data_IF_046650105064
#
_entry.id   IF_046650105064
#
_cell.length_a   1.000
_cell.length_b   1.000
_cell.length_c   1.000
_cell.angle_alpha   90.00
_cell.angle_beta   90.00
_cell.angle_gamma   90.00
#
_symmetry.space_group_name_H-M   'P 1'
#
loop_
_entity.id
_entity.type
_entity.pdbx_description
1 polymer ?
#
# COMPACT_ATOMS: atom_id res chain seq x y z
N UNK A 1 0.73 -33.95 -30.05
CA UNK A 1 1.97 -32.67 -30.71
C UNK A 1 2.22 -32.63 -29.26
N UNK A 2 3.47 -33.47 -29.04
CA UNK A 2 4.51 -33.33 -27.64
C UNK A 2 5.78 -32.38 -28.84
N UNK A 3 5.76 -31.62 -28.44
CA UNK A 3 7.28 -30.57 -28.21
C UNK A 3 8.51 -31.26 -27.74
N UNK A 4 9.11 -32.28 -27.95
CA UNK A 4 10.33 -32.66 -27.10
C UNK A 4 11.49 -31.93 -27.49
N UNK A 5 11.65 -30.77 -26.72
CA UNK A 5 13.25 -29.89 -26.90
C UNK A 5 14.49 -30.59 -26.40
N UNK A 6 15.03 -30.90 -26.96
CA UNK A 6 16.45 -31.47 -26.93
C UNK A 6 17.43 -31.00 -25.88
N UNK A 7 17.84 -31.53 -25.15
CA UNK A 7 18.31 -30.70 -23.85
C UNK A 7 20.06 -31.25 -23.92
N UNK A 8 21.05 -30.11 -24.31
CA UNK A 8 22.24 -30.21 -24.75
C UNK A 8 22.65 -30.20 -23.27
N UNK A 9 23.82 -30.88 -23.00
CA UNK A 9 24.35 -31.01 -21.53
C UNK A 9 26.23 -30.80 -21.90
N UNK A 10 26.39 -29.80 -21.55
CA UNK A 10 28.14 -29.07 -21.83
C UNK A 10 28.91 -29.51 -20.17
N UNK A 11 29.32 -30.31 -20.46
CA UNK A 11 30.55 -30.33 -18.99
C UNK A 11 31.93 -29.84 -19.39
N UNK A 12 32.53 -28.68 -19.07
CA UNK A 12 33.74 -28.56 -18.49
C UNK A 12 34.60 -28.73 -17.29
N UNK A 13 35.70 -28.89 -17.74
CA UNK A 13 36.81 -29.62 -16.90
C UNK A 13 37.50 -27.87 -16.34
N UNK A 14 36.88 -27.47 -15.03
CA UNK A 14 37.90 -26.64 -14.46
C UNK A 14 37.99 -27.17 -13.13
N UNK A 15 39.65 -27.54 -13.81
CA UNK A 15 40.48 -27.30 -11.77
C UNK A 15 39.97 -28.66 -11.61
N UNK A 16 39.90 -30.01 -12.02
CA UNK A 16 39.16 -30.70 -11.56
C UNK A 16 38.23 -31.72 -10.92
N UNK A 17 36.95 -30.26 -11.13
CA UNK A 17 35.34 -30.67 -10.75
C UNK A 17 34.75 -30.74 -11.93
N UNK A 18 33.77 -31.74 -12.19
CA UNK A 18 33.10 -31.97 -13.35
C UNK A 18 31.93 -31.29 -12.90
N UNK A 19 31.44 -30.08 -13.55
CA UNK A 19 30.32 -29.46 -13.60
C UNK A 19 29.72 -28.96 -14.66
N UNK A 20 28.00 -30.15 -14.64
CA UNK A 20 27.32 -29.97 -16.44
C UNK A 20 26.63 -28.89 -16.02
N UNK A 21 26.35 -27.76 -16.88
CA UNK A 21 24.83 -26.81 -17.20
C UNK A 21 24.40 -26.97 -18.00
N UNK A 22 22.34 -26.97 -17.79
CA UNK A 22 21.48 -26.91 -18.33
C UNK A 22 21.07 -26.03 -19.11
N UNK A 23 21.30 -25.76 -20.39
CA UNK A 23 20.93 -24.31 -21.51
C UNK A 23 19.47 -24.92 -22.04
N UNK A 24 18.62 -24.09 -22.28
CA UNK A 24 17.27 -23.83 -23.07
C UNK A 24 17.60 -22.53 -24.52
N UNK A 25 17.45 -23.07 -25.55
CA UNK A 25 17.33 -22.89 -27.24
C UNK A 25 17.68 -21.37 -27.43
N UNK A 26 17.60 -20.41 -26.39
CA UNK A 26 17.24 -19.01 -27.38
C UNK A 26 18.32 -17.97 -26.47
N UNK A 27 19.66 -18.78 -26.12
CA UNK A 27 20.48 -17.87 -25.29
C UNK A 27 21.59 -17.93 -26.60
N UNK A 28 22.49 -16.87 -26.72
CA UNK A 28 23.59 -16.72 -27.51
C UNK A 28 24.62 -16.17 -26.96
N UNK A 29 25.36 -17.50 -27.34
CA UNK A 29 27.06 -17.49 -26.47
C UNK A 29 27.90 -16.67 -26.85
N UNK A 30 28.55 -15.33 -25.93
CA UNK A 30 29.77 -14.75 -26.87
C UNK A 30 30.90 -15.60 -26.71
N UNK A 31 32.17 -15.35 -27.42
CA UNK A 31 33.18 -16.18 -27.62
C UNK A 31 34.24 -16.09 -26.17
N UNK A 32 33.69 -15.55 -24.56
CA UNK A 32 34.27 -15.83 -23.66
C UNK A 32 33.51 -15.93 -22.30
N UNK A 33 32.67 -17.44 -22.77
CA UNK A 33 31.93 -18.58 -21.72
C UNK A 33 31.37 -17.74 -20.85
N UNK A 34 30.88 -16.65 -20.59
CA UNK A 34 30.04 -15.80 -20.31
C UNK A 34 28.59 -15.86 -20.48
N UNK A 35 27.68 -16.90 -19.81
CA UNK A 35 26.45 -16.84 -20.61
C UNK A 35 26.09 -15.19 -20.05
N UNK A 36 25.87 -13.71 -20.61
CA UNK A 36 25.25 -12.85 -20.22
C UNK A 36 23.93 -12.81 -20.38
N UNK A 37 23.75 -13.49 -19.33
CA UNK A 37 21.58 -13.45 -18.97
C UNK A 37 22.00 -11.90 -19.02
N UNK A 38 21.06 -11.40 -19.98
CA UNK A 38 20.66 -9.89 -19.55
C UNK A 38 19.80 -9.83 -18.06
N UNK A 39 20.49 -9.47 -17.48
CA UNK A 39 20.40 -9.03 -15.98
C UNK A 39 19.28 -8.27 -15.66
N UNK A 40 18.13 -8.19 -16.44
CA UNK A 40 16.82 -6.88 -16.46
C UNK A 40 17.49 -6.40 -15.18
N UNK A 41 18.02 -5.17 -15.00
CA UNK A 41 18.67 -4.65 -14.13
C UNK A 41 17.13 -3.39 -13.24
N UNK A 42 16.30 -3.98 -12.46
CA UNK A 42 14.57 -3.35 -12.01
C UNK A 42 14.98 -2.60 -11.08
N UNK A 43 14.75 -1.72 -11.16
CA UNK A 43 14.61 0.11 -10.37
C UNK A 43 13.78 -0.53 -9.32
N UNK A 44 13.92 -0.18 -8.22
CA UNK A 44 12.96 -0.20 -6.55
C UNK A 44 13.00 0.90 -6.27
N UNK A 45 11.38 1.48 -6.38
CA UNK A 45 10.70 2.73 -5.87
C UNK A 45 10.42 2.34 -4.44
N UNK A 46 10.80 2.73 -3.57
CA UNK A 46 10.35 2.50 -2.16
C UNK A 46 9.38 4.13 -1.66
N UNK A 47 8.68 4.06 -0.75
CA UNK A 47 7.84 5.18 0.07
C UNK A 47 7.55 5.35 1.65
N UNK A 48 7.73 5.88 2.04
CA UNK A 48 7.27 6.18 3.72
C UNK A 48 6.43 7.09 3.98
N UNK A 49 5.59 7.33 5.14
CA UNK A 49 4.73 8.20 5.13
C UNK A 49 4.91 8.73 6.50
N UNK A 50 4.75 10.12 6.89
CA UNK A 50 4.75 10.85 8.15
C UNK A 50 4.61 9.52 8.77
N UNK A 51 5.13 9.50 10.31
CA UNK A 51 4.91 8.43 11.36
C UNK A 51 3.67 8.82 12.07
N UNK A 52 3.01 10.16 12.34
CA UNK A 52 1.56 10.11 12.94
C UNK A 52 0.35 9.59 12.21
N UNK A 53 0.30 9.40 10.53
CA UNK A 53 -0.31 9.25 9.29
C UNK A 53 -0.58 7.54 9.63
N UNK A 54 -2.00 7.55 9.92
CA UNK A 54 -3.02 5.97 10.39
C UNK A 54 -2.86 4.96 9.35
N UNK A 55 -3.52 3.81 9.41
CA UNK A 55 -3.40 2.88 8.55
C UNK A 55 -4.69 3.65 7.53
N UNK A 56 -5.70 3.50 7.57
CA UNK A 56 -6.37 4.39 6.04
C UNK A 56 -6.24 5.46 5.14
N UNK A 57 -4.99 5.92 5.60
CA UNK A 57 -4.29 7.27 5.22
C UNK A 57 -2.91 6.62 4.72
N UNK A 58 -1.88 5.92 4.87
CA UNK A 58 -1.61 5.25 4.29
C UNK A 58 -1.72 3.86 3.07
N UNK A 59 -3.07 3.66 3.07
CA UNK A 59 -3.47 3.20 2.37
C UNK A 59 -3.96 3.45 1.04
N UNK A 60 -4.45 5.35 1.17
CA UNK A 60 -4.81 6.09 0.13
C UNK A 60 -3.34 6.53 -0.39
N UNK A 61 -2.32 6.64 0.32
CA UNK A 61 -0.72 7.09 -0.51
C UNK A 61 -0.55 5.90 -1.26
N UNK A 62 -0.33 4.82 -0.59
CA UNK A 62 -0.17 3.72 -1.73
C UNK A 62 -1.30 3.51 -2.90
N UNK A 63 -2.42 4.01 -3.16
CA UNK A 63 -2.88 4.41 -4.30
C UNK A 63 -2.02 5.42 -4.95
N UNK A 64 -1.90 6.73 -4.79
CA UNK A 64 -0.80 7.53 -5.51
C UNK A 64 0.36 6.43 -5.99
N UNK A 65 1.04 6.38 -5.32
CA UNK A 65 2.46 5.12 -5.75
C UNK A 65 2.48 4.03 -6.17
N UNK A 66 1.19 3.39 -6.39
CA UNK A 66 0.55 2.14 -7.00
C UNK A 66 0.18 2.82 -8.43
N UNK A 67 -0.54 3.93 -8.87
CA UNK A 67 -1.02 4.64 -9.90
C UNK A 67 0.45 5.27 -11.02
N UNK A 68 1.60 5.69 -9.66
CA UNK A 68 2.91 5.87 -10.45
C UNK A 68 3.26 4.76 -10.73
N UNK A 69 3.80 3.80 -10.09
CA UNK A 69 4.39 2.69 -10.64
C UNK A 69 3.85 2.11 -11.94
N UNK A 70 2.34 1.81 -11.76
CA UNK A 70 1.29 1.17 -13.31
C UNK A 70 2.21 2.27 -14.59
N UNK A 71 1.74 3.82 -14.24
CA UNK A 71 2.55 4.80 -15.59
C UNK A 71 4.07 4.24 -15.81
N UNK A 72 4.77 4.23 -14.94
CA UNK A 72 6.05 3.87 -15.36
C UNK A 72 6.57 2.65 -16.07
N UNK A 73 5.77 1.45 -15.26
CA UNK A 73 5.81 0.26 -16.19
C UNK A 73 5.18 0.61 -17.39
N UNK A 74 4.65 1.41 -17.87
CA UNK A 74 3.62 1.48 -18.95
C UNK A 74 4.21 2.82 -19.77
N UNK A 75 5.17 3.30 -19.28
CA UNK A 75 6.03 4.71 -20.05
C UNK A 75 6.46 4.08 -21.25
N UNK A 76 6.84 4.95 -22.18
CA UNK A 76 7.42 4.59 -23.55
C UNK A 76 9.20 4.55 -22.86
N UNK A 77 9.96 5.35 -21.78
CA UNK A 77 10.62 5.69 -21.85
C UNK A 77 11.15 3.94 -20.80
N UNK A 78 12.26 3.78 -21.76
CA UNK A 78 12.62 2.27 -21.39
C UNK A 78 13.43 1.58 -19.65
N UNK A 79 14.12 3.18 -19.81
CA UNK A 79 14.95 3.37 -18.38
C UNK A 79 13.46 3.30 -17.15
N UNK A 80 12.19 3.61 -17.53
CA UNK A 80 11.18 3.49 -16.69
C UNK A 80 10.28 2.10 -16.68
N UNK A 81 10.50 1.35 -16.99
CA UNK A 81 9.51 -0.11 -17.69
C UNK A 81 9.72 -0.86 -16.43
N UNK A 82 11.22 -0.73 -15.75
CA UNK A 82 11.69 -2.06 -15.31
C UNK A 82 11.87 -1.61 -13.45
N UNK A 83 10.39 -1.27 -12.90
CA UNK A 83 10.61 -0.33 -11.82
C UNK A 83 9.81 -1.68 -11.23
N UNK A 84 9.90 -2.01 -9.87
CA UNK A 84 9.02 -2.36 -8.68
C UNK A 84 9.11 -1.07 -7.38
N UNK A 85 7.63 -1.32 -6.84
CA UNK A 85 7.27 -0.75 -6.18
C UNK A 85 7.52 -1.45 -4.43
N UNK A 86 8.32 -1.43 -3.87
CA UNK A 86 8.63 -1.98 -2.85
C UNK A 86 7.45 -1.68 -1.72
N UNK A 87 6.70 -2.65 -1.25
CA UNK A 87 5.73 -2.22 -0.36
C UNK A 87 6.54 -1.82 1.06
N UNK A 88 6.08 -0.79 1.66
CA UNK A 88 6.39 -0.61 3.21
C UNK A 88 5.76 -1.28 4.26
N UNK A 89 6.73 -2.10 4.61
CA UNK A 89 5.93 -2.79 6.22
C UNK A 89 5.45 -2.34 7.04
N UNK A 90 4.45 -2.24 7.45
CA UNK A 90 3.42 -1.94 8.49
C UNK A 90 3.84 -2.45 10.10
N UNK A 91 4.67 -0.68 10.71
CA UNK A 91 5.61 -0.78 11.96
C UNK A 91 4.80 0.48 12.64
N UNK A 92 4.45 0.03 13.96
CA UNK A 92 4.84 1.20 14.52
C UNK A 92 3.74 2.59 13.80
N UNK A 93 2.55 2.34 13.85
CA UNK A 93 1.53 3.26 13.56
C UNK A 93 0.80 3.57 14.87
N UNK A 94 0.29 4.48 14.52
CA UNK A 94 0.19 5.50 16.19
C UNK A 94 -1.25 5.20 16.82
N UNK A 95 -2.05 4.27 15.81
CA UNK A 95 -3.53 3.98 16.26
C UNK A 95 -3.06 2.56 16.91
N UNK A 96 -2.45 1.63 16.39
CA UNK A 96 -1.85 0.22 17.18
C UNK A 96 -1.74 -0.13 18.51
N UNK A 97 -2.51 -0.61 18.88
CA UNK A 97 -2.35 -0.70 20.43
C UNK A 97 -1.50 -2.17 20.60
N UNK A 98 -0.22 -2.22 20.12
CA UNK A 98 0.55 -3.30 20.06
C UNK A 98 1.66 -3.30 21.27
N UNK A 99 1.80 -4.22 21.78
CA UNK A 99 3.12 -4.30 23.06
C UNK A 99 4.06 -4.62 22.47
N UNK A 100 4.43 -4.49 20.83
CA UNK A 100 5.48 -5.27 20.26
C UNK A 100 5.87 -3.48 19.22
N UNK A 101 6.47 -2.98 19.88
CA UNK A 101 7.50 -2.42 19.50
C UNK A 101 7.58 -2.74 18.20
N UNK A 102 8.45 -2.40 17.10
CA UNK A 102 9.39 -2.23 16.04
C UNK A 102 9.04 -4.03 14.92
N UNK A 103 7.87 -4.40 15.30
CA UNK A 103 7.17 -5.66 14.01
C UNK A 103 7.10 -4.83 13.01
N UNK A 104 8.07 -5.30 12.02
CA UNK A 104 7.27 -5.01 10.33
C UNK A 104 6.27 -6.23 10.04
N UNK A 105 5.60 -6.21 9.84
CA UNK A 105 4.09 -6.72 9.31
C UNK A 105 4.44 -6.94 7.67
N UNK A 106 4.24 -7.70 6.76
CA UNK A 106 4.72 -7.86 5.41
C UNK A 106 2.33 -7.13 5.06
N UNK A 107 2.48 -6.51 3.62
CA UNK A 107 1.49 -6.38 3.16
C UNK A 107 0.22 -7.58 3.01
N UNK A 108 1.01 -8.71 2.73
CA UNK A 108 0.33 -9.90 2.39
C UNK A 108 -1.20 -10.14 4.29
N UNK A 109 -0.02 -9.95 5.13
CA UNK A 109 -1.28 -10.16 6.26
C UNK A 109 -2.92 -9.45 6.22
N UNK A 110 -2.45 -8.23 5.19
CA UNK A 110 -3.65 -7.30 5.45
C UNK A 110 -4.37 -7.43 4.26
N UNK A 111 -3.32 -7.60 2.82
CA UNK A 111 -4.07 -7.93 1.23
C UNK A 111 -3.72 -8.88 0.71
N UNK A 112 -4.68 -9.46 -0.19
CA UNK A 112 -4.47 -10.37 -1.17
C UNK A 112 -3.67 -9.61 -2.31
N UNK A 113 -2.26 -10.16 -1.99
CA UNK A 113 -1.04 -9.24 -2.74
C UNK A 113 -1.13 -10.04 -4.92
N UNK A 114 -1.35 -11.22 -5.04
CA UNK A 114 -2.04 -11.09 -6.36
C UNK A 114 -3.00 -10.02 -7.21
N UNK A 115 -3.65 -9.76 -5.97
CA UNK A 115 -4.69 -8.44 -6.28
C UNK A 115 -3.58 -7.69 -6.74
N UNK A 116 -3.14 -6.86 -5.56
CA UNK A 116 -2.46 -5.86 -5.61
C UNK A 116 -1.18 -5.79 -7.46
N UNK A 117 -0.71 -6.89 -7.53
CA UNK A 117 0.80 -7.45 -8.56
C UNK A 117 -0.13 -7.44 -9.76
N UNK A 118 -1.91 -7.94 -10.29
CA UNK A 118 -2.43 -7.45 -11.28
C UNK A 118 -2.36 -5.54 -12.00
N UNK A 119 -2.28 -5.12 -11.06
CA UNK A 119 -2.84 -3.39 -11.22
C UNK A 119 -0.85 -2.95 -11.29
N UNK A 120 0.01 -2.87 -10.29
CA UNK A 120 1.29 -2.55 -10.55
C UNK A 120 2.02 -3.10 -10.13
N UNK A 121 3.70 -2.77 -10.46
CA UNK A 121 4.16 -3.81 -9.98
C UNK A 121 4.93 -3.64 -8.59
N UNK A 122 4.33 -4.83 -7.99
CA UNK A 122 4.70 -4.54 -6.31
C UNK A 122 5.23 -5.70 -5.71
N UNK A 123 5.89 -5.34 -4.64
CA UNK A 123 6.77 -6.50 -3.86
C UNK A 123 6.70 -6.02 -2.61
N UNK A 124 6.97 -7.16 -2.18
CA UNK A 124 7.13 -7.09 -0.74
C UNK A 124 8.53 -6.63 -0.26
N UNK A 125 8.41 -6.42 1.04
CA UNK A 125 9.93 -5.54 1.41
C UNK A 125 10.77 -7.30 1.78
N UNK A 126 10.21 -8.36 1.37
CA UNK A 126 11.44 -9.40 1.94
C UNK A 126 11.48 -9.76 0.50
N UNK A 127 10.58 -9.88 -0.41
CA UNK A 127 11.11 -10.35 -2.31
C UNK A 127 12.20 -9.10 -2.54
N UNK A 128 12.16 -7.91 -1.72
CA UNK A 128 13.13 -6.95 -2.41
C UNK A 128 14.68 -7.68 -1.84
N UNK A 129 14.37 -7.94 -0.74
CA UNK A 129 15.82 -8.20 -0.08
C UNK A 129 16.19 -10.11 -1.13
N UNK A 130 15.44 -10.42 -1.04
CA UNK A 130 15.05 -12.20 -1.73
C UNK A 130 16.12 -11.59 -3.77
N UNK A 131 15.40 -10.50 -4.10
CA UNK A 131 16.11 -10.05 -5.45
C UNK A 131 17.62 -9.38 -5.47
N UNK A 132 18.21 -8.82 -4.40
CA UNK A 132 19.28 -8.55 -3.81
C UNK A 132 20.24 -9.99 -4.02
N UNK A 133 19.90 -11.32 -3.19
CA UNK A 133 20.57 -12.31 -2.81
C UNK A 133 21.13 -12.27 -1.89
N UNK A 134 22.36 -13.78 -1.59
CA UNK A 134 22.56 -13.90 0.06
C UNK A 134 23.28 -13.09 0.58
N UNK A 135 23.66 -12.00 -0.56
CA UNK A 135 25.48 -11.05 -0.53
C UNK A 135 24.91 -9.89 0.32
N UNK A 136 23.85 -9.78 0.63
CA UNK A 136 23.58 -8.10 0.95
C UNK A 136 22.89 -8.34 2.64
N UNK A 137 24.21 -8.19 3.46
CA UNK A 137 23.85 -7.63 4.91
C UNK A 137 23.23 -6.61 5.38
N UNK A 138 24.20 -5.49 4.25
CA UNK A 138 23.40 -4.40 4.50
C UNK A 138 23.32 -3.42 3.00
N UNK A 139 21.69 -2.85 3.07
CA UNK A 139 21.29 -1.68 1.77
C UNK A 139 21.93 -0.92 1.97
N UNK A 140 22.06 -0.29 0.84
CA UNK A 140 22.45 1.73 0.56
C UNK A 140 21.00 2.13 -0.10
N UNK A 141 20.52 2.55 0.25
CA UNK A 141 19.39 3.51 -0.66
C UNK A 141 20.46 4.28 -1.77
N UNK A 142 20.27 4.27 -3.12
CA UNK A 142 21.26 4.93 -3.43
C UNK A 142 20.27 6.81 -3.45
N UNK A 143 19.08 7.08 -3.27
CA UNK A 143 18.31 8.06 -3.13
C UNK A 143 17.37 8.15 -2.21
N UNK A 144 17.34 9.31 -0.98
CA UNK A 144 16.30 9.27 -0.36
C UNK A 144 16.02 10.67 -0.35
N UNK A 145 14.35 11.38 -1.50
CA UNK A 145 13.78 12.46 -0.94
C UNK A 145 13.25 12.32 -0.33
N UNK A 146 13.18 13.19 0.40
CA UNK A 146 12.22 13.83 2.16
C UNK A 146 11.53 14.86 1.53
N UNK A 147 10.08 14.90 1.17
CA UNK A 147 9.22 15.49 0.83
C UNK A 147 8.84 16.64 2.16
N UNK A 148 8.60 18.26 1.21
CA UNK A 148 8.57 18.76 2.38
C UNK A 148 7.56 20.04 1.60
N UNK A 149 6.60 20.83 2.25
CA UNK A 149 5.85 22.21 1.32
C UNK A 149 6.78 22.99 1.02
N UNK A 150 7.12 24.05 0.35
CA UNK A 150 7.61 25.41 0.07
C UNK A 150 6.59 25.89 1.14
N UNK A 151 7.91 26.87 1.89
CA UNK A 151 7.66 27.60 3.15
C UNK A 151 6.17 28.78 2.54
N UNK A 152 6.37 29.49 1.37
CA UNK A 152 5.66 30.21 0.73
C UNK A 152 4.05 29.54 0.35
N UNK A 153 4.06 28.91 -0.03
CA UNK A 153 2.77 27.85 -0.38
C UNK A 153 1.43 28.67 0.27
N UNK A 154 1.42 28.06 1.68
CA UNK A 154 0.51 28.77 2.63
C UNK A 154 0.43 29.92 2.89
N UNK A 155 1.53 30.56 2.68
CA UNK A 155 1.42 32.40 3.33
C UNK A 155 0.89 33.29 1.75
N UNK A 156 1.28 32.58 0.57
CA UNK A 156 0.84 33.26 -0.38
C UNK A 156 -0.31 32.65 -1.08
N UNK A 157 -0.66 31.70 -0.81
CA UNK A 157 -1.83 30.72 -0.90
C UNK A 157 -1.96 30.73 -2.64
N UNK A 158 -0.47 30.56 -3.41
CA UNK A 158 -0.44 30.01 -4.65
C UNK A 158 0.15 28.25 -4.55
N UNK A 159 -0.78 27.38 -5.20
CA UNK A 159 -0.42 26.23 -5.67
C UNK A 159 0.08 25.86 -6.94
N UNK A 160 1.07 26.49 -7.34
CA UNK A 160 1.76 26.10 -8.53
C UNK A 160 2.19 24.61 -8.53
N UNK A 161 2.01 23.94 -9.01
CA UNK A 161 2.84 22.28 -9.41
C UNK A 161 4.19 22.94 -9.16
N UNK A 162 5.35 22.89 -8.90
CA UNK A 162 6.56 22.62 -8.23
C UNK A 162 7.02 21.77 -7.89
N UNK A 163 8.24 21.52 -8.38
CA UNK A 163 9.11 21.04 -7.42
C UNK A 163 11.02 21.35 -7.52
N UNK A 164 11.27 21.31 -6.01
CA UNK A 164 13.09 21.88 -5.84
C UNK A 164 13.39 21.20 -5.06
N UNK A 165 15.55 20.94 -5.02
CA UNK A 165 15.89 20.16 -4.10
C UNK A 165 16.45 21.54 -3.29
N UNK A 166 15.89 21.66 -2.31
CA UNK A 166 16.65 22.70 -1.11
C UNK A 166 16.34 21.84 0.19
N UNK A 167 17.58 22.82 0.92
CA UNK A 167 17.43 22.91 2.79
C UNK A 167 16.14 22.18 3.32
N UNK A 168 16.59 20.97 3.91
CA UNK A 168 15.62 20.55 4.68
C UNK A 168 14.62 21.71 5.59
N UNK A 169 13.87 21.73 6.37
CA UNK A 169 13.45 23.06 6.92
C UNK A 169 13.40 22.69 8.00
N UNK A 170 13.16 21.38 8.38
CA UNK A 170 13.78 20.11 9.73
C UNK A 170 14.62 19.30 9.50
N UNK A 171 14.99 18.83 10.45
CA UNK A 171 15.82 17.73 10.77
C UNK A 171 14.78 16.80 10.72
N UNK A 172 15.01 16.02 9.97
CA UNK A 172 14.01 14.93 9.62
C UNK A 172 14.56 13.55 9.78
N UNK A 173 14.78 12.71 10.64
CA UNK A 173 15.36 11.37 10.21
C UNK A 173 14.48 10.42 9.68
N UNK A 174 14.85 10.13 8.46
CA UNK A 174 13.76 8.79 7.91
C UNK A 174 14.06 7.75 8.48
N UNK A 175 13.49 6.49 8.65
CA UNK A 175 13.01 5.90 9.81
C UNK A 175 13.55 3.95 9.16
N UNK A 176 13.27 4.45 7.88
CA UNK A 176 14.71 2.92 6.66
C UNK A 176 12.91 2.26 7.11
N UNK A 177 12.08 2.30 7.70
CA UNK A 177 11.07 1.28 8.47
C UNK A 177 11.10 0.28 9.11
N UNK A 178 12.13 1.20 10.29
CA UNK A 178 12.87 1.03 11.27
C UNK A 178 13.90 -0.79 11.18
N UNK A 179 14.42 -1.07 10.27
CA UNK A 179 15.32 -1.80 9.33
C UNK A 179 16.79 -1.23 9.86
N UNK A 180 17.17 -1.81 11.00
CA UNK A 180 18.82 -1.37 11.26
C UNK A 180 19.56 -1.55 9.87
N UNK A 181 19.62 -2.50 8.89
CA UNK A 181 20.24 -2.56 7.57
C UNK A 181 20.21 -2.21 6.72
N UNK A 182 19.56 -0.97 6.61
CA UNK A 182 18.70 -0.03 5.20
C UNK A 182 19.56 1.62 5.65
N UNK A 183 20.26 1.62 5.02
CA UNK A 183 21.07 3.24 5.17
C UNK A 183 21.02 3.81 3.94
N UNK A 184 21.30 4.89 3.89
CA UNK A 184 21.77 6.45 2.39
C UNK A 184 22.68 7.25 2.95
N UNK A 185 23.83 7.37 2.01
CA UNK A 185 24.74 8.35 2.08
C UNK A 185 24.08 9.74 1.32
N UNK A 186 22.89 9.33 0.28
CA UNK A 186 22.56 10.29 -0.63
C UNK A 186 21.17 11.06 0.06
N UNK A 187 20.88 11.77 0.86
CA UNK A 187 19.46 12.25 1.95
C UNK A 187 19.38 13.67 1.19
N UNK A 188 17.88 13.77 0.42
CA UNK A 188 17.87 15.38 -0.28
C UNK A 188 16.54 15.56 0.68
N UNK A 189 15.87 17.10 1.07
CA UNK A 189 14.76 17.44 1.07
C UNK A 189 14.19 17.93 -0.64
N UNK A 190 13.23 17.66 -0.59
CA UNK A 190 12.35 17.84 -2.06
C UNK A 190 11.32 18.69 -1.60
N UNK A 191 11.04 20.00 -1.48
CA UNK A 191 9.49 21.03 -1.92
C UNK A 191 9.26 20.44 -2.86
N UNK A 192 7.59 20.34 -2.46
CA UNK A 192 7.39 19.55 -3.51
C UNK A 192 5.34 20.33 -3.22
N UNK A 193 5.04 20.46 -4.43
CA UNK A 193 3.83 20.60 -4.67
C UNK A 193 3.33 19.97 -6.28
N UNK A 194 2.35 18.88 -6.34
CA UNK A 194 1.94 18.75 -7.63
C UNK A 194 1.32 16.72 -7.65
N UNK A 195 1.76 16.34 -8.87
CA UNK A 195 1.15 15.04 -8.75
C UNK A 195 2.14 14.14 -8.52
N UNK A 196 2.01 12.83 -7.86
CA UNK A 196 2.76 11.81 -7.50
C UNK A 196 3.67 11.59 -8.89
N UNK A 197 3.27 11.72 -10.17
CA UNK A 197 3.58 11.69 -11.49
C UNK A 197 5.19 12.23 -12.07
N UNK A 198 4.71 13.34 -11.47
CA UNK A 198 6.03 14.71 -11.38
C UNK A 198 7.37 14.64 -10.96
N UNK A 199 6.96 13.11 -10.09
CA UNK A 199 8.12 12.59 -8.86
C UNK A 199 9.05 11.95 -10.19
N UNK A 200 8.30 11.65 -11.34
CA UNK A 200 9.16 10.72 -12.63
C UNK A 200 10.53 11.59 -13.23
N UNK A 201 10.36 13.31 -12.84
CA UNK A 201 11.40 13.79 -13.59
C UNK A 201 12.97 13.10 -12.52
N UNK A 202 12.64 13.14 -11.33
CA UNK A 202 13.97 12.51 -10.61
C UNK A 202 14.32 11.16 -11.32
N UNK A 203 12.94 9.96 -11.14
CA UNK A 203 13.78 8.93 -12.15
C UNK A 203 14.53 9.10 -13.61
N UNK A 204 14.06 9.78 -13.88
CA UNK A 204 14.76 10.00 -15.50
C UNK A 204 16.25 10.63 -15.71
N UNK A 205 16.08 11.84 -14.80
CA UNK A 205 17.05 12.59 -14.38
C UNK A 205 18.36 11.26 -13.86
N UNK A 206 18.54 10.74 -13.35
CA UNK A 206 19.17 9.82 -12.93
C UNK A 206 19.18 7.99 -12.79
N UNK A 207 20.01 7.93 -12.58
CA UNK A 207 20.86 5.95 -12.96
C UNK A 207 19.86 5.46 -11.79
N UNK A 208 20.20 6.30 -10.59
CA UNK A 208 19.54 5.39 -9.09
C UNK A 208 18.94 4.21 -9.68
N UNK A 209 19.41 2.94 -8.74
CA UNK A 209 18.44 1.83 -8.92
C UNK A 209 18.01 1.54 -7.31
N UNK A 210 18.24 2.21 -6.39
CA UNK A 210 17.18 2.16 -5.26
C UNK A 210 16.56 3.92 -4.84
N UNK A 211 15.61 4.25 -4.62
CA UNK A 211 15.31 5.29 -4.86
C UNK A 211 14.06 5.32 -3.41
N UNK A 212 14.23 5.80 -2.24
CA UNK A 212 13.47 6.25 -1.45
C UNK A 212 12.74 7.69 -1.38
N UNK A 213 11.05 7.64 -1.54
CA UNK A 213 10.09 8.72 -1.24
C UNK A 213 9.95 9.02 0.25
N UNK A 214 10.07 9.95 1.11
CA UNK A 214 9.80 9.84 2.49
C UNK A 214 8.86 10.50 2.46
N UNK A 215 7.41 10.79 3.67
CA UNK A 215 6.98 12.21 3.70
C UNK A 215 5.95 12.34 2.23
N UNK A 216 5.73 11.03 1.70
CA UNK A 216 5.01 10.68 0.33
C UNK A 216 3.60 10.78 0.54
N UNK A 217 3.02 11.06 1.41
CA UNK A 217 1.88 11.92 1.62
C UNK A 217 1.50 13.11 1.10
N UNK A 218 2.83 14.03 0.86
CA UNK A 218 3.02 15.29 0.17
C UNK A 218 2.47 15.67 -1.37
N UNK A 219 3.22 14.57 -1.75
CA UNK A 219 2.73 14.44 -3.46
C UNK A 219 0.99 13.86 -3.41
N UNK A 220 0.47 14.78 -4.38
CA UNK A 220 -0.85 14.69 -5.03
C UNK A 220 -1.40 13.17 -5.69
N UNK A 221 -2.66 12.84 -5.85
CA UNK A 221 -3.17 11.99 -6.84
C UNK A 221 -3.00 12.51 -7.91
N UNK A 222 -2.61 11.77 -8.94
CA UNK A 222 -2.31 12.48 -10.12
C UNK A 222 -3.82 12.81 -10.72
N UNK A 223 -5.00 11.83 -10.65
CA UNK A 223 -6.13 12.48 -11.12
C UNK A 223 -7.16 11.34 -9.93
N UNK A 224 -7.91 12.43 -9.09
CA UNK A 224 -8.84 11.66 -7.73
C UNK A 224 -9.83 11.38 -8.80
N UNK A 225 -10.53 9.72 -8.41
CA UNK A 225 -11.48 9.21 -8.93
C UNK A 225 -11.67 8.94 -10.24
N UNK A 226 -10.52 8.86 -11.32
CA UNK A 226 -10.66 8.98 -12.57
C UNK A 226 -10.50 6.71 -12.60
N UNK A 227 -10.57 6.60 -13.57
CA UNK A 227 -10.36 5.20 -13.71
C UNK A 227 -8.99 4.24 -13.27
N UNK A 228 -7.88 4.98 -13.71
CA UNK A 228 -6.24 4.74 -12.70
C UNK A 228 -6.54 4.44 -11.49
N UNK A 229 -7.11 5.63 -10.56
CA UNK A 229 -7.63 5.08 -9.09
C UNK A 229 -8.47 4.35 -8.81
N UNK A 230 -9.54 4.13 -9.40
CA UNK A 230 -10.56 3.55 -9.21
C UNK A 230 -10.04 1.80 -9.62
N UNK A 231 -8.97 1.62 -10.65
CA UNK A 231 -8.42 0.24 -11.10
C UNK A 231 -7.11 -0.27 -9.53
N UNK A 232 -6.73 0.77 -9.26
CA UNK A 232 -5.56 0.86 -8.09
C UNK A 232 -6.56 0.45 -6.62
N UNK A 233 -7.92 1.12 -6.95
CA UNK A 233 -8.78 1.21 -5.28
C UNK A 233 -9.06 -0.41 -5.40
N UNK A 234 -9.51 -1.10 -6.54
CA UNK A 234 -10.20 -2.02 -6.43
C UNK A 234 -8.86 -3.56 -6.66
N UNK A 235 -7.73 -2.91 -6.90
CA UNK A 235 -6.88 -4.50 -6.85
C UNK A 235 -6.20 -4.46 -4.68
N UNK A 236 -6.78 -3.47 -4.20
CA UNK A 236 -6.61 -3.78 -2.58
C UNK A 236 -7.65 -4.43 -2.44
N UNK A 237 -7.72 -5.53 -2.13
CA UNK A 237 -8.46 -7.30 -1.85
C UNK A 237 -7.94 -6.85 -0.60
N UNK A 238 -9.01 -7.27 0.32
CA UNK A 238 -7.90 -7.94 1.64
C UNK A 238 -7.55 -9.30 1.70
N UNK A 239 -7.20 -9.83 2.83
CA UNK A 239 -6.54 -10.98 2.36
C UNK A 239 -7.54 -11.96 2.73
N UNK A 240 -7.97 -13.08 1.86
CA UNK A 240 -8.26 -13.88 2.04
C UNK A 240 -9.44 -14.68 3.69
N UNK A 241 -8.08 -14.86 4.55
CA UNK A 241 -8.72 -15.56 6.07
C UNK A 241 -9.04 -13.95 6.56
N UNK A 242 -9.09 -12.88 6.25
CA UNK A 242 -9.88 -11.32 7.05
C UNK A 242 -11.16 -11.47 6.45
N UNK A 243 -11.15 -11.67 5.34
CA UNK A 243 -12.46 -11.74 4.35
C UNK A 243 -13.39 -12.92 5.21
N UNK A 244 -12.81 -14.03 5.01
CA UNK A 244 -13.45 -15.04 5.51
C UNK A 244 -13.73 -15.16 6.93
N UNK A 245 -13.01 -14.77 8.37
CA UNK A 245 -13.78 -13.98 9.56
C UNK A 245 -14.85 -13.26 9.50
N UNK A 246 -14.34 -12.29 8.51
CA UNK A 246 -15.83 -11.23 8.09
C UNK A 246 -17.35 -11.99 8.21
N UNK A 247 -16.97 -12.67 6.89
CA UNK A 247 -18.23 -13.72 6.26
C UNK A 247 -18.55 -14.61 7.60
N UNK A 248 -17.77 -15.28 8.42
CA UNK A 248 -18.27 -16.23 9.49
C UNK A 248 -19.10 -15.22 10.12
N UNK A 249 -18.15 -13.90 10.77
CA UNK A 249 -19.39 -13.02 11.82
C UNK A 249 -20.42 -12.41 11.31
N UNK A 250 -20.90 -12.40 9.85
CA UNK A 250 -21.86 -11.72 9.34
C UNK A 250 -23.29 -12.37 9.31
N UNK A 251 -22.48 -14.20 9.13
CA UNK A 251 -23.78 -15.25 8.92
C UNK A 251 -24.16 -15.70 10.25
N UNK A 252 -23.11 -15.56 11.53
CA UNK A 252 -23.62 -16.12 12.93
C UNK A 252 -24.40 -14.67 13.57
N UNK A 253 -23.78 -13.47 13.24
CA UNK A 253 -24.33 -12.13 14.64
C UNK A 253 -25.27 -11.84 13.52
N UNK A 254 -25.18 -10.71 12.31
CA UNK A 254 -25.56 -10.24 10.98
C UNK A 254 -26.38 -10.64 11.01
N UNK A 255 -27.12 -12.36 10.14
CA UNK A 255 -27.79 -13.11 9.14
C UNK A 255 -27.57 -12.43 7.66
N UNK A 256 -26.34 -12.42 7.41
CA UNK A 256 -25.61 -11.70 6.24
C UNK A 256 -24.99 -13.01 5.83
N UNK A 257 -25.13 -12.83 4.19
CA UNK A 257 -24.20 -13.28 3.24
C UNK A 257 -24.30 -13.16 2.00
N UNK A 258 -23.20 -13.32 1.09
CA UNK A 258 -23.01 -12.36 0.00
C UNK A 258 -24.25 -13.28 -0.96
N UNK A 259 -24.86 -14.05 -1.04
CA UNK A 259 -25.74 -14.62 -1.51
C UNK A 259 -26.94 -13.87 -1.18
N UNK A 260 -27.49 -13.93 -0.13
CA UNK A 260 -28.81 -13.56 0.53
C UNK A 260 -28.77 -11.73 0.06
N UNK A 261 -27.56 -11.23 0.71
CA UNK A 261 -27.07 -9.63 0.33
C UNK A 261 -27.08 -9.32 -1.13
N UNK A 262 -26.99 -9.68 -1.91
CA UNK A 262 -26.63 -9.96 -3.18
C UNK A 262 -25.08 -9.30 -3.53
N UNK A 263 -24.17 -9.36 -2.52
CA UNK A 263 -22.75 -8.63 -2.44
C UNK A 263 -21.87 -9.45 -2.69
N UNK A 264 -21.85 -10.73 -4.04
CA UNK A 264 -21.11 -11.21 -4.59
C UNK A 264 -20.10 -10.66 -5.34
N UNK A 265 -18.48 -10.39 -5.06
CA UNK A 265 -17.74 -10.25 -6.81
C UNK A 265 -17.34 -11.07 -6.85
N UNK A 266 -16.91 -10.79 -7.98
CA UNK A 266 -15.80 -11.78 -9.04
C UNK A 266 -14.61 -11.77 -7.96
N UNK A 267 -13.97 -13.24 -8.10
CA UNK A 267 -12.17 -13.35 -7.79
C UNK A 267 -11.01 -12.93 -8.32
N UNK A 268 -11.32 -12.04 -9.39
CA UNK A 268 -10.42 -10.83 -10.51
C UNK A 268 -11.20 -9.67 -10.16
N UNK A 269 -10.63 -9.37 -9.38
CA UNK A 269 -11.00 -8.22 -9.81
C UNK A 269 -11.44 -6.83 -10.58
N UNK A 270 -10.53 -6.94 -11.86
CA UNK A 270 -10.66 -6.53 -13.03
C UNK A 270 -12.18 -6.52 -14.04
N UNK A 271 -12.64 -7.96 -13.55
CA UNK A 271 -13.74 -8.37 -14.02
C UNK A 271 -14.91 -7.61 -13.33
N UNK A 272 -14.58 -6.71 -12.24
CA UNK A 272 -16.07 -6.20 -11.84
C UNK A 272 -16.44 -5.41 -13.15
N UNK A 273 -18.41 -5.09 -12.96
CA UNK A 273 -18.69 -4.29 -13.67
C UNK A 273 -19.42 -3.58 -12.83
N UNK A 274 -19.57 -2.29 -13.20
CA UNK A 274 -21.20 -1.32 -12.68
C UNK A 274 -21.96 -1.93 -12.40
N UNK A 275 -22.55 -1.92 -10.54
CA UNK A 275 -23.70 -2.39 -10.67
C UNK A 275 -23.96 -1.55 -9.25
N UNK A 276 -25.63 -1.13 -9.54
CA UNK A 276 -25.94 -0.85 -8.20
C UNK A 276 -27.37 -1.74 -7.70
N UNK A 277 -27.40 -2.62 -7.63
CA UNK A 277 -28.54 -3.54 -6.95
C UNK A 277 -28.36 -4.42 -5.76
N UNK A 278 -26.89 -4.13 -5.00
CA UNK A 278 -26.22 -4.83 -3.85
C UNK A 278 -27.62 -4.05 -2.85
N UNK A 279 -28.27 -5.19 -2.30
CA UNK A 279 -29.13 -5.18 -1.35
C UNK A 279 -28.31 -5.03 0.56
N UNK A 280 -27.18 -5.41 0.51
CA UNK A 280 -26.82 -5.68 1.85
C UNK A 280 -27.35 -6.41 3.06
N UNK A 281 -26.78 -6.91 3.84
CA UNK A 281 -27.47 -7.74 4.86
C UNK A 281 -28.54 -7.10 5.94
N UNK A 282 -29.13 -7.85 6.44
CA UNK A 282 -30.45 -6.80 6.98
C UNK A 282 -29.98 -6.27 8.92
N UNK A 283 -28.90 -5.43 8.67
CA UNK A 283 -28.33 -4.90 9.43
C UNK A 283 -28.23 -3.29 9.06
N UNK A 284 -27.70 -2.36 10.15
CA UNK A 284 -27.15 -0.97 9.76
C UNK A 284 -25.67 -1.11 10.52
N UNK A 285 -24.70 -0.25 9.75
CA UNK A 285 -23.27 -0.59 10.06
C UNK A 285 -23.29 1.26 10.25
N UNK A 286 -22.36 1.09 11.32
CA UNK A 286 -21.94 2.37 11.81
C UNK A 286 -20.44 2.78 12.07
N UNK A 287 -19.52 3.45 11.42
CA UNK A 287 -18.69 3.51 11.81
C UNK A 287 -18.55 4.77 13.15
N UNK A 288 -17.96 4.56 14.24
CA UNK A 288 -17.64 5.83 15.18
C UNK A 288 -16.27 5.79 15.51
N UNK A 289 -15.82 6.58 14.81
CA UNK A 289 -14.15 7.35 15.62
C UNK A 289 -14.52 8.33 16.48
N UNK A 290 -14.31 7.89 17.72
CA UNK A 290 -13.81 8.97 18.76
C UNK A 290 -12.19 9.16 19.47
N UNK A 291 -11.44 8.53 19.99
CA UNK A 291 -10.09 8.70 20.71
C UNK A 291 -9.55 10.34 20.62
N UNK A 292 -9.06 10.13 19.70
CA UNK A 292 -8.34 11.67 19.07
C UNK A 292 -9.23 12.79 18.60
N UNK A 293 -10.50 12.35 17.90
CA UNK A 293 -11.25 13.27 17.31
C UNK A 293 -12.02 13.68 18.42
N UNK A 294 -12.82 13.33 19.34
CA UNK A 294 -12.98 13.82 20.50
C UNK A 294 -12.55 15.07 21.15
N UNK A 295 -10.99 14.84 21.29
CA UNK A 295 -10.11 15.58 21.74
C UNK A 295 -10.05 16.90 20.39
N UNK A 296 -9.54 16.59 19.40
CA UNK A 296 -9.11 17.70 18.42
C UNK A 296 -10.33 18.05 17.40
N UNK A 297 -11.16 17.10 17.11
CA UNK A 297 -12.79 17.17 16.73
C UNK A 297 -13.74 17.59 17.26
N UNK A 298 -13.75 17.99 18.55
CA UNK A 298 -14.86 17.37 19.55
C UNK A 298 -16.41 18.03 19.06
N UNK A 299 -16.12 19.43 18.11
CA UNK A 299 -17.76 19.96 17.75
C UNK A 299 -17.72 19.45 16.48
N UNK A 300 -17.10 18.59 15.78
CA UNK A 300 -17.55 17.56 14.14
C UNK A 300 -17.73 15.96 14.19
N UNK A 301 -17.59 15.56 15.73
CA UNK A 301 -18.13 14.05 16.17
C UNK A 301 -20.11 14.57 17.45
N UNK A 302 -20.16 13.53 17.26
CA UNK A 302 -21.41 13.86 18.09
C UNK A 302 -21.18 13.37 19.25
N UNK A 303 -21.74 13.72 19.77
CA UNK A 303 -22.18 13.01 21.58
C UNK A 303 -22.77 11.21 21.60
N UNK A 304 -22.47 10.77 22.53
CA UNK A 304 -23.10 9.44 22.57
C UNK A 304 -24.29 9.69 22.37
N UNK A 305 -25.38 10.12 23.27
CA UNK A 305 -26.73 10.51 23.15
C UNK A 305 -27.34 10.98 21.98
N UNK A 306 -26.51 11.86 21.19
CA UNK A 306 -27.18 11.76 19.97
C UNK A 306 -26.79 10.82 18.78
N UNK A 307 -25.54 10.27 18.95
CA UNK A 307 -25.34 8.96 18.10
C UNK A 307 -26.15 8.29 18.21
N UNK A 308 -26.65 7.19 19.31
CA UNK A 308 -27.80 6.60 19.32
C UNK A 308 -29.16 7.19 19.15
N UNK A 309 -29.38 8.31 19.33
CA UNK A 309 -30.29 8.98 18.99
C UNK A 309 -30.77 9.03 17.00
N UNK A 310 -29.50 9.21 16.77
CA UNK A 310 -29.35 9.11 15.43
C UNK A 310 -29.33 7.68 14.78
N UNK A 311 -28.84 6.74 15.43
CA UNK A 311 -28.91 5.13 15.16
C UNK A 311 -30.42 4.72 15.15
N UNK A 312 -30.85 4.86 16.32
CA UNK A 312 -32.63 4.60 16.44
C UNK A 312 -33.34 4.93 15.69
N UNK A 313 -33.08 6.32 15.22
CA UNK A 313 -34.31 7.05 14.03
C UNK A 313 -33.92 6.33 12.77
N UNK A 314 -32.66 5.49 12.01
CA UNK A 314 -32.60 5.32 11.01
C UNK A 314 -32.82 3.43 11.08
N UNK A 315 -32.72 3.03 12.52
CA UNK A 315 -33.46 1.94 12.50
C UNK A 315 -34.72 1.46 12.17
N UNK A 316 -35.13 2.27 12.77
CA UNK A 316 -37.02 2.42 12.79
C UNK A 316 -37.24 2.68 11.07
N UNK A 317 -36.50 3.84 10.29
CA UNK A 317 -37.21 4.24 9.15
C UNK A 317 -36.62 3.49 8.34
N UNK A 318 -35.41 2.31 8.56
CA UNK A 318 -35.05 1.35 7.26
C UNK A 318 -35.84 -0.28 7.99
N UNK A 319 -36.54 -0.13 9.17
CA UNK A 319 -37.10 -1.48 9.21
C UNK A 319 -35.85 -2.47 9.70
N UNK A 320 -35.44 -1.88 10.48
CA UNK A 320 -34.05 -2.84 10.99
C UNK A 320 -33.81 -3.13 12.25
N UNK A 321 -33.70 -4.62 12.73
CA UNK A 321 -33.44 -4.41 14.55
C UNK A 321 -32.56 -4.56 15.13
N UNK A 322 -31.31 -4.65 14.04
CA UNK A 322 -29.69 -5.19 14.09
C UNK A 322 -28.51 -3.77 13.80
N UNK A 323 -27.89 -3.68 14.65
CA UNK A 323 -26.95 -2.64 14.21
C UNK A 323 -25.49 -3.45 14.76
N UNK A 324 -24.44 -2.94 13.80
CA UNK A 324 -22.79 -3.21 13.74
C UNK A 324 -22.41 -1.63 14.28
N UNK A 325 -21.53 -1.75 14.90
CA UNK A 325 -20.79 -0.50 15.40
C UNK A 325 -19.06 -0.73 15.47
N UNK A 326 -18.62 -0.35 14.34
CA UNK A 326 -17.34 0.01 14.04
C UNK A 326 -16.43 0.70 14.98
N UNK A 327 -15.87 0.95 16.28
CA UNK A 327 -15.00 1.80 16.80
C UNK A 327 -14.12 1.72 17.77
N UNK A 328 -13.24 2.82 17.85
CA UNK A 328 -12.09 2.83 18.62
C UNK A 328 -11.82 3.11 19.88
N UNK A 329 -12.98 3.43 20.01
CA UNK A 329 -13.78 4.02 21.40
C UNK A 329 -13.38 2.46 22.77
N UNK A 330 -13.17 2.73 23.81
CA UNK A 330 -13.12 2.24 24.95
C UNK A 330 -13.90 1.39 25.55
N UNK A 331 -14.09 0.37 26.23
CA UNK A 331 -15.52 -0.63 26.46
C UNK A 331 -15.82 -0.31 27.40
N UNK A 332 -15.72 0.80 28.74
CA UNK A 332 -16.50 1.20 29.63
C UNK A 332 -17.36 2.76 28.81
N UNK A 333 -16.84 2.69 27.84
CA UNK A 333 -18.02 4.06 27.01
C UNK A 333 -18.85 3.32 26.10
N UNK A 334 -18.97 2.41 25.90
CA UNK A 334 -20.24 1.13 25.27
C UNK A 334 -21.31 1.25 26.05
N UNK A 335 -21.11 0.59 27.34
CA UNK A 335 -21.74 -0.04 28.44
C UNK A 335 -22.33 1.17 29.13
N UNK A 336 -22.11 2.47 29.18
CA UNK A 336 -22.90 3.44 29.77
C UNK A 336 -23.99 3.92 28.69
N UNK A 337 -23.83 3.45 27.56
CA UNK A 337 -24.78 3.89 26.77
C UNK A 337 -26.12 3.32 26.50
N UNK A 338 -25.68 1.81 26.29
CA UNK A 338 -27.12 0.69 27.01
C UNK A 338 -27.62 0.97 28.11
N UNK A 339 -27.09 0.92 29.46
CA UNK A 339 -27.35 1.24 30.65
C UNK A 339 -28.64 2.30 30.30
N UNK A 340 -28.40 3.32 30.51
CA UNK A 340 -29.39 4.36 30.51
C UNK A 340 -30.73 4.35 29.71
N UNK A 341 -30.61 3.58 28.39
CA UNK A 341 -32.11 3.13 27.92
C UNK A 341 -32.64 2.18 28.64
N UNK A 342 -32.06 1.57 29.23
CA UNK A 342 -32.94 -0.03 30.04
C UNK A 342 -33.30 0.38 31.74
N UNK A 343 -33.34 1.77 32.14
CA UNK A 343 -33.87 2.18 33.15
C UNK A 343 -34.51 3.36 33.20
N UNK A 344 -35.83 3.41 32.65
CA UNK A 344 -36.61 4.54 33.08
C UNK A 344 -37.65 4.78 32.04
#
# INVERSE_FOLDING_TARGET
MTINGFLIVICIFLKGILQCVLCQEDDYCNKKGFCEVDLVSFRYLFYDVNPPEGFNLRRDVYLRFAVFANKMKNSKNENLRNIKLVLPPWSNLYHWNTDLPDKQFPWSYFFDLESLKKFAPVIEMHEFFQDLGPRYTKVNIDAVYILQHFEDMFKTNNFEDRMLIEPCQNVIQTSFFYYENITSTNIKCLSFHGKVSDLSKLLRDSTYRTILFDHAEVALHDWFGDRLYWQARRSMRFNRELVEIANIFRENFLNSTDMFDNTIRPLDWREERVKRDAKGGPYLSVHMRRRDFVRGRSRQVPTLKHASKQINNLLEKLDLNTVFIATDSPDKVFRISYVKETYI
#
